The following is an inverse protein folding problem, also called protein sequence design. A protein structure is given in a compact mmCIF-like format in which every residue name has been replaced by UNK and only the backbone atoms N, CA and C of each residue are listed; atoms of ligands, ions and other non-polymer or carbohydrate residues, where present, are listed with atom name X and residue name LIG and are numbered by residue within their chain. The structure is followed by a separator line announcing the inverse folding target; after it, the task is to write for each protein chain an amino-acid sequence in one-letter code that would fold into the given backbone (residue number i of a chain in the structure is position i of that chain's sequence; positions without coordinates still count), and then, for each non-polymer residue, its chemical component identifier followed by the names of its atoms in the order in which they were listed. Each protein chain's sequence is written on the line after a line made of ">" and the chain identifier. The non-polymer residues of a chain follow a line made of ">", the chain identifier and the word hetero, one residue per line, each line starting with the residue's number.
data_IF_787877261893
#
_entry.id   IF_787877261893
#
_cell.length_a   1.000
_cell.length_b   1.000
_cell.length_c   1.000
_cell.angle_alpha   90.00
_cell.angle_beta   90.00
_cell.angle_gamma   90.00
#
_symmetry.space_group_name_H-M   'P 1'
#
loop_
_entity.id
_entity.type
_entity.pdbx_description
1 polymer ?
#
# COMPACT_ATOMS: atom_id res chain seq x y z
N UNK A 1 -13.33 3.89 8.93
CA UNK A 1 -13.34 4.19 7.32
C UNK A 1 -12.36 3.78 6.78
N UNK A 2 -11.37 2.51 7.70
CA UNK A 2 -9.75 2.77 7.50
C UNK A 2 -9.60 1.43 6.66
N UNK A 3 -10.44 0.59 6.49
CA UNK A 3 -9.97 -0.80 5.37
C UNK A 3 -10.29 -0.29 3.81
N UNK A 4 -11.14 0.95 3.99
CA UNK A 4 -11.84 1.09 2.37
C UNK A 4 -10.28 2.00 1.56
N UNK A 5 -9.24 2.55 2.30
CA UNK A 5 -8.10 2.47 1.67
C UNK A 5 -7.12 1.26 0.68
N UNK A 6 -7.09 0.16 1.82
CA UNK A 6 -6.54 -0.87 0.88
C UNK A 6 -7.57 -1.10 -0.03
N UNK A 7 -9.06 -1.15 0.07
CA UNK A 7 -10.07 -1.64 -1.53
C UNK A 7 -9.85 -0.68 -2.09
N UNK A 8 -9.48 0.68 -2.27
CA UNK A 8 -9.31 1.41 -3.47
C UNK A 8 -8.05 1.29 -3.80
N UNK A 9 -7.14 1.36 -3.35
CA UNK A 9 -5.58 1.01 -3.81
C UNK A 9 -5.64 -0.48 -4.55
N UNK A 10 -6.25 -1.68 -4.03
CA UNK A 10 -6.50 -2.78 -5.14
C UNK A 10 -7.21 -3.02 -6.05
N UNK A 11 -8.14 -1.50 -5.51
CA UNK A 11 -9.48 -1.78 -7.40
C UNK A 11 -8.33 -0.74 -8.06
N UNK A 12 -7.51 -0.20 -7.69
CA UNK A 12 -6.77 0.80 -9.13
C UNK A 12 -5.72 -0.17 -9.45
N UNK A 13 -5.13 -1.11 -8.90
CA UNK A 13 -3.98 -1.66 -8.68
C UNK A 13 -4.41 -3.16 -10.01
N UNK A 14 -5.86 -3.86 -9.46
CA UNK A 14 -6.36 -4.67 -9.97
C UNK A 14 -6.98 -3.82 -11.73
N UNK A 15 -7.63 -2.72 -11.70
CA UNK A 15 -7.64 -2.37 -12.81
C UNK A 15 -6.86 -2.03 -14.08
N UNK A 16 -5.70 -1.59 -13.51
CA UNK A 16 -4.34 -1.25 -14.38
C UNK A 16 -3.99 -2.46 -14.73
N UNK A 17 -3.88 -3.56 -14.07
CA UNK A 17 -3.42 -4.94 -14.52
C UNK A 17 -4.28 -5.50 -15.34
N UNK A 18 -6.06 -5.27 -15.05
CA UNK A 18 -6.78 -6.31 -15.59
C UNK A 18 -6.69 -5.01 -17.33
N UNK A 19 -6.56 -4.12 -17.65
CA UNK A 19 -7.09 -3.50 -18.49
C UNK A 19 -5.63 -3.29 -19.96
N UNK A 20 -4.87 -3.78 -19.63
CA UNK A 20 -3.80 -4.90 -20.23
C UNK A 20 -3.91 -5.20 -21.89
N UNK A 21 -5.12 -5.71 -21.70
CA UNK A 21 -5.61 -6.00 -23.44
C UNK A 21 -6.03 -4.97 -24.40
N UNK A 22 -5.69 -3.37 -23.89
CA UNK A 22 -5.99 -2.53 -24.63
C UNK A 22 -4.51 -1.88 -25.12
N UNK A 23 -3.86 -2.12 -25.85
CA UNK A 23 -2.53 -1.43 -26.36
C UNK A 23 -2.49 0.16 -26.54
N UNK A 24 -3.62 0.25 -27.34
CA UNK A 24 -4.21 2.20 -27.56
C UNK A 24 -3.87 2.68 -26.27
N UNK A 25 -4.81 2.11 -25.66
CA UNK A 25 -5.27 3.05 -24.40
C UNK A 25 -4.11 3.03 -23.38
N UNK A 26 -3.28 1.80 -23.04
CA UNK A 26 -2.40 1.29 -22.27
C UNK A 26 -1.11 2.71 -22.54
N UNK A 27 -0.50 2.74 -23.43
CA UNK A 27 0.37 4.15 -24.16
C UNK A 27 -0.49 5.73 -23.46
N UNK A 28 -2.03 5.70 -23.48
CA UNK A 28 -2.56 7.32 -23.26
C UNK A 28 -2.44 7.52 -21.75
N UNK A 29 -2.34 6.01 -20.94
CA UNK A 29 -2.80 6.38 -19.67
C UNK A 29 -1.24 6.11 -19.44
N UNK A 30 -0.66 5.23 -19.73
CA UNK A 30 0.82 5.43 -18.95
C UNK A 30 1.90 6.73 -19.86
N UNK A 31 1.23 7.35 -20.36
CA UNK A 31 1.80 9.09 -20.75
C UNK A 31 1.05 9.65 -19.69
N UNK A 32 0.07 10.24 -19.15
CA UNK A 32 -1.20 10.11 -18.51
C UNK A 32 0.41 10.18 -16.48
N UNK A 33 0.04 9.17 -16.76
CA UNK A 33 0.17 8.37 -15.34
C UNK A 33 1.95 8.92 -15.64
N UNK A 34 3.01 8.87 -16.21
CA UNK A 34 4.12 9.22 -15.80
C UNK A 34 4.53 11.21 -15.53
N UNK A 35 3.23 11.71 -16.42
CA UNK A 35 3.24 13.28 -16.06
C UNK A 35 2.81 13.10 -14.49
N UNK A 36 1.88 12.47 -14.09
CA UNK A 36 1.46 13.19 -13.17
C UNK A 36 2.80 12.28 -11.80
N UNK A 37 3.32 11.19 -12.27
CA UNK A 37 4.17 10.83 -11.41
C UNK A 37 5.75 11.74 -11.30
N UNK A 38 6.22 12.58 -12.24
CA UNK A 38 6.81 13.54 -11.85
C UNK A 38 6.59 14.64 -11.45
N UNK A 39 5.63 14.71 -10.96
CA UNK A 39 5.50 15.67 -10.55
C UNK A 39 6.00 15.56 -9.12
N UNK A 40 6.68 16.77 -8.55
CA UNK A 40 7.57 17.17 -7.38
C UNK A 40 6.82 16.51 -6.04
N UNK A 41 5.10 17.28 -6.11
CA UNK A 41 4.54 16.68 -5.11
C UNK A 41 4.34 15.16 -4.64
N UNK A 42 4.63 14.40 -6.11
CA UNK A 42 4.13 12.57 -6.20
C UNK A 42 5.78 12.12 -5.36
N UNK A 43 6.88 12.75 -5.77
CA UNK A 43 8.31 12.59 -5.60
C UNK A 43 8.24 12.49 -4.46
N UNK A 44 8.09 13.43 -3.51
CA UNK A 44 8.31 13.66 -2.40
C UNK A 44 7.65 12.81 -1.45
N UNK A 45 5.94 12.57 -2.16
CA UNK A 45 5.48 11.02 -1.23
C UNK A 45 5.94 10.26 -1.18
N UNK A 46 6.49 9.90 -2.26
CA UNK A 46 6.88 8.48 -3.08
C UNK A 46 8.52 8.03 -1.95
N UNK A 47 8.93 9.37 -2.07
CA UNK A 47 10.44 8.87 -0.94
C UNK A 47 9.99 8.80 0.39
N UNK A 48 9.34 9.75 1.05
CA UNK A 48 8.79 9.33 2.27
C UNK A 48 8.20 7.82 2.69
N UNK A 49 7.30 7.83 1.81
CA UNK A 49 6.97 5.75 1.77
C UNK A 49 8.10 5.28 1.09
N UNK A 50 9.35 5.23 0.32
CA UNK A 50 10.20 4.42 0.12
C UNK A 50 11.76 4.54 1.55
N UNK A 51 11.20 5.56 2.19
CA UNK A 51 12.10 5.84 3.29
C UNK A 51 11.31 4.71 4.94
N UNK A 52 10.03 4.90 4.65
CA UNK A 52 9.47 3.82 5.45
C UNK A 52 9.10 2.32 5.08
N UNK A 53 8.94 2.36 3.87
CA UNK A 53 8.61 1.09 3.07
C UNK A 53 10.02 0.12 3.04
N UNK A 54 11.09 0.46 2.73
CA UNK A 54 12.68 -0.17 2.75
C UNK A 54 12.87 -0.42 4.32
N UNK A 55 12.19 0.22 5.68
CA UNK A 55 13.12 -0.10 6.44
C UNK A 55 11.94 -1.11 6.85
N UNK A 56 10.43 -1.45 6.60
CA UNK A 56 9.80 -1.81 6.93
C UNK A 56 10.31 -3.79 6.15
N UNK A 57 10.00 -3.59 4.88
CA UNK A 57 10.90 -4.78 4.10
C UNK A 57 12.26 -5.23 4.67
N UNK A 58 13.07 -4.56 4.95
CA UNK A 58 14.16 -5.15 5.61
C UNK A 58 14.26 -5.59 7.02
N UNK A 59 13.23 -5.36 7.80
CA UNK A 59 12.45 -6.10 9.03
C UNK A 59 11.85 -7.39 8.95
N UNK A 60 11.19 -7.56 7.93
CA UNK A 60 9.91 -8.45 7.61
C UNK A 60 10.31 -9.85 6.74
N UNK A 61 11.39 -10.54 6.95
CA UNK A 61 11.74 -11.61 6.29
C UNK A 61 10.82 -12.80 6.25
N UNK A 62 9.77 -12.72 7.63
CA UNK A 62 8.92 -14.17 7.26
C UNK A 62 7.38 -13.59 6.78
N UNK A 63 6.99 -12.51 6.58
CA UNK A 63 5.69 -12.15 5.69
C UNK A 63 5.77 -12.56 4.26
N UNK A 64 7.05 -12.50 3.51
CA UNK A 64 7.65 -12.01 2.37
C UNK A 64 7.85 -13.96 2.25
N UNK A 65 8.31 -14.81 3.29
CA UNK A 65 8.23 -16.05 3.11
C UNK A 65 6.87 -16.93 2.75
N UNK A 66 6.51 -16.49 4.28
CA UNK A 66 5.04 -17.14 4.15
C UNK A 66 4.19 -16.71 2.86
N UNK A 67 4.48 -15.54 2.46
CA UNK A 67 3.30 -15.26 1.37
C UNK A 67 3.95 -16.31 0.05
N UNK A 68 5.26 -16.61 -0.15
CA UNK A 68 5.41 -16.91 -1.00
C UNK A 68 5.06 -18.57 -0.98
N UNK A 69 4.99 -19.21 0.17
CA UNK A 69 4.83 -20.61 0.39
C UNK A 69 3.39 -20.85 0.50
N UNK A 70 2.52 -19.74 0.71
CA UNK A 70 0.95 -20.34 1.05
C UNK A 70 0.44 -20.37 -0.50
N UNK A 71 1.11 -19.27 -1.28
CA UNK A 71 0.74 -18.98 -3.00
C UNK A 71 0.69 -20.35 -3.48
N UNK A 72 1.88 -21.12 -3.32
CA UNK A 72 2.78 -22.31 -3.77
C UNK A 72 1.47 -23.71 -3.15
N UNK A 73 1.45 -23.41 -2.17
CA UNK A 73 0.94 -24.73 -1.48
C UNK A 73 -0.55 -24.42 -1.87
N UNK A 74 -1.12 -23.42 -2.19
CA UNK A 74 -2.92 -23.61 -2.98
C UNK A 74 -2.62 -24.07 -4.35
N UNK A 75 -1.79 -23.60 -5.05
CA UNK A 75 -1.45 -24.01 -6.36
C UNK A 75 -1.24 -26.00 -6.48
N UNK A 76 -1.01 -26.32 -5.45
CA UNK A 76 -0.29 -27.74 -5.37
C UNK A 76 -1.47 -28.79 -5.13
N UNK A 77 -2.84 -28.54 -4.58
CA UNK A 77 -4.14 -29.21 -4.40
C UNK A 77 -4.50 -29.79 -5.39
N UNK A 78 -4.46 -31.46 -5.57
CA UNK A 78 -5.75 -31.93 -6.58
C UNK A 78 -6.76 -31.94 -5.65
N UNK A 79 -7.72 -31.51 -6.74
CA UNK A 79 -9.13 -31.72 -6.15
C UNK A 79 -10.49 -31.01 -7.19
N UNK A 80 -11.53 -31.20 -6.93
CA UNK A 80 -12.58 -30.73 -8.17
C UNK A 80 -12.28 -29.15 -7.85
N UNK A 81 -12.24 -28.94 -9.20
CA UNK A 81 -12.49 -27.26 -9.16
C UNK A 81 -13.06 -26.00 -8.25
N UNK A 82 -14.07 -26.81 -7.43
CA UNK A 82 -14.86 -25.66 -6.58
C UNK A 82 -14.40 -25.90 -5.82
N UNK A 83 -13.76 -26.91 -5.01
CA UNK A 83 -13.15 -27.35 -3.41
C UNK A 83 -11.72 -26.76 -3.71
N UNK A 84 -11.20 -26.72 -4.46
CA UNK A 84 -10.02 -25.97 -4.75
C UNK A 84 -10.38 -24.28 -4.59
N UNK A 85 -11.30 -23.82 -5.14
CA UNK A 85 -11.72 -22.63 -4.95
C UNK A 85 -12.35 -22.26 -3.49
N UNK A 86 -12.64 -22.98 -2.82
CA UNK A 86 -13.11 -22.84 -1.66
C UNK A 86 -12.16 -22.61 -0.47
N UNK A 87 -10.72 -23.56 -0.75
CA UNK A 87 -9.86 -23.81 0.16
C UNK A 87 -8.57 -22.61 -0.17
N UNK A 88 -8.63 -22.36 -1.63
CA UNK A 88 -8.04 -21.28 -2.08
C UNK A 88 -8.69 -19.48 -1.59
N UNK A 89 -10.09 -19.44 -1.31
CA UNK A 89 -10.75 -18.56 -1.10
C UNK A 89 -10.37 -18.41 0.56
N UNK A 90 -10.38 -19.56 0.89
CA UNK A 90 -10.31 -19.34 2.43
C UNK A 90 -8.61 -18.75 3.13
N UNK A 91 -8.09 -19.69 2.46
CA UNK A 91 -6.82 -19.59 2.27
C UNK A 91 -6.17 -17.66 2.13
N UNK A 92 -6.93 -17.27 1.12
CA UNK A 92 -6.83 -15.63 0.63
C UNK A 92 -7.33 -15.06 1.81
N UNK A 93 -9.11 -15.04 2.48
CA UNK A 93 -9.18 -14.47 3.49
C UNK A 93 -8.47 -14.22 4.46
N UNK A 94 -7.44 -15.70 5.44
CA UNK A 94 -6.55 -15.50 6.08
C UNK A 94 -5.42 -14.74 5.98
N UNK A 95 -4.91 -14.61 4.71
CA UNK A 95 -3.75 -13.82 4.36
C UNK A 95 -4.12 -12.11 4.41
N UNK A 96 -5.83 -12.04 4.08
CA UNK A 96 -5.48 -10.63 3.71
C UNK A 96 -6.03 -10.14 4.97
N UNK A 97 -6.47 -10.88 5.84
CA UNK A 97 -6.63 -10.76 7.19
C UNK A 97 -5.45 -10.27 7.90
N UNK A 98 -4.37 -10.98 7.92
CA UNK A 98 -2.86 -10.89 8.04
C UNK A 98 -2.31 -9.59 7.55
N UNK A 99 -2.32 -9.09 6.29
CA UNK A 99 -2.00 -8.09 5.69
C UNK A 99 -2.34 -7.00 5.82
N UNK A 100 -3.86 -6.85 6.20
CA UNK A 100 -4.43 -5.73 6.41
C UNK A 100 -4.57 -5.31 8.05
N UNK A 101 -3.79 -5.99 8.92
CA UNK A 101 -3.35 -5.69 10.29
C UNK A 101 -2.12 -5.28 10.19
N UNK A 102 -0.98 -5.88 9.56
CA UNK A 102 0.24 -4.82 9.03
C UNK A 102 0.42 -3.59 8.53
N UNK A 103 -1.13 -3.45 7.41
CA UNK A 103 -1.20 -2.01 6.70
C UNK A 103 -2.04 -1.06 7.34
N UNK A 104 -2.93 -1.64 8.81
CA UNK A 104 -3.07 -0.79 9.79
C UNK A 104 -2.11 -0.42 10.32
N UNK A 105 -1.72 -1.01 11.01
CA UNK A 105 -0.46 -0.58 12.23
C UNK A 105 0.55 0.51 11.18
N UNK A 106 0.97 0.09 10.20
CA UNK A 106 2.07 1.25 9.43
C UNK A 106 0.70 2.53 8.87
N UNK A 107 -0.47 2.55 8.51
CA UNK A 107 -1.09 3.94 8.18
C UNK A 107 -1.46 4.20 9.70
N UNK A 108 -1.66 3.79 10.94
CA UNK A 108 -2.00 4.58 12.31
C UNK A 108 -0.88 5.12 12.59
N UNK A 109 0.37 4.31 12.48
CA UNK A 109 2.39 4.84 13.07
C UNK A 109 2.51 6.25 12.07
N UNK A 110 2.03 6.20 10.56
CA UNK A 110 2.15 7.05 9.61
C UNK A 110 1.00 8.27 10.10
N UNK A 111 0.08 8.15 10.25
CA UNK A 111 -0.53 9.28 10.51
C UNK A 111 -0.35 9.90 11.89
N UNK A 112 0.53 8.91 13.00
CA UNK A 112 0.93 9.46 14.51
C UNK A 112 2.14 10.43 14.13
N UNK A 113 2.84 10.22 13.23
CA UNK A 113 3.88 11.12 12.88
C UNK A 113 3.52 12.31 12.07
N UNK A 114 2.84 12.06 11.16
CA UNK A 114 2.05 13.70 10.76
C UNK A 114 1.58 14.12 11.49
N UNK A 115 0.50 13.99 12.94
CA UNK A 115 0.29 14.49 13.87
C UNK A 115 1.24 15.53 14.65
N UNK A 116 2.42 14.50 14.93
CA UNK A 116 3.13 15.01 15.68
C UNK A 116 3.86 15.97 14.84
N UNK A 117 4.40 15.67 13.70
CA UNK A 117 4.99 17.14 12.93
C UNK A 117 4.29 18.38 12.69
N UNK A 118 3.06 18.10 12.58
CA UNK A 118 1.66 19.10 12.13
C UNK A 118 1.74 19.81 13.65
N UNK A 119 1.93 19.49 14.71
CA UNK A 119 2.03 19.73 16.27
C UNK A 119 3.23 20.75 16.43
N UNK A 120 4.21 20.08 16.38
CA UNK A 120 6.20 20.72 15.83
C UNK A 120 5.77 21.86 14.75
N UNK A 121 5.35 21.79 13.60
CA UNK A 121 5.24 22.94 12.94
C UNK A 121 4.42 23.84 13.50
N UNK A 122 3.18 23.43 14.19
CA UNK A 122 2.25 24.80 14.67
C UNK A 122 2.82 25.63 16.19
N UNK A 123 3.92 24.85 16.80
CA UNK A 123 4.56 25.26 17.93
C UNK A 123 5.52 26.31 17.38
N UNK A 124 6.39 25.66 16.33
CA UNK A 124 6.89 26.57 15.41
C UNK A 124 6.64 27.89 15.18
N UNK A 125 5.78 28.01 14.52
CA UNK A 125 4.82 29.27 14.12
C UNK A 125 3.91 30.31 15.01
N UNK A 126 4.05 29.56 16.45
CA UNK A 126 3.85 30.09 17.59
C UNK A 126 4.81 31.07 17.87
N UNK A 127 6.04 30.55 18.42
CA UNK A 127 6.85 31.61 18.78
C UNK A 127 7.82 32.14 17.87
N UNK A 128 7.13 32.32 16.87
CA UNK A 128 8.09 33.67 16.24
C UNK A 128 6.87 34.60 15.55
N UNK A 129 5.91 34.70 16.76
CA UNK A 129 4.91 35.73 16.73
C UNK A 129 5.19 36.53 18.38
N UNK A 130 6.03 36.00 19.20
CA UNK A 130 6.38 36.52 20.78
C UNK A 130 7.41 37.50 20.72
N UNK A 131 8.40 37.50 19.83
CA UNK A 131 9.24 38.35 19.57
C UNK A 131 9.53 39.79 18.66
N UNK A 132 8.37 40.06 18.81
CA UNK A 132 8.07 41.70 18.20
C UNK A 132 6.71 41.78 18.61
N UNK A 133 7.14 42.73 20.03
CA UNK A 133 6.43 43.44 20.64
C UNK A 133 7.21 44.26 21.75
#
# INVERSE_FOLDING_TARGET
>A
MRGKAALVVGLVAGYVLGARAGRDRYEQIKTQAAKVWDQPVVQGQVEKVKAFGVSALKSVPGVVWKGAKSVTGAASGSGTVQERAERAGRAAKQSAHEVADVVEDSVDDAKQAEKSATTRARAAKSGSTSSGS
#
